data_IF_700111583297
#
_entry.id   IF_700111583297
#
_cell.length_a   1.000
_cell.length_b   1.000
_cell.length_c   1.000
_cell.angle_alpha   90.00
_cell.angle_beta   90.00
_cell.angle_gamma   90.00
#
_symmetry.space_group_name_H-M   'P 1'
#
loop_
_entity.id
_entity.type
_entity.pdbx_description
1 polymer ?
#
# COMPACT_ATOMS: atom_id res chain seq x y z
N UNK A 1 -4.29 -41.09 -47.03
CA UNK A 1 -5.03 -39.79 -47.66
C UNK A 1 -6.28 -40.14 -48.00
N UNK A 2 -7.36 -39.86 -46.90
CA UNK A 2 -8.82 -39.82 -47.29
C UNK A 2 -9.20 -38.82 -48.38
N UNK A 3 -10.22 -38.93 -49.12
CA UNK A 3 -11.32 -37.84 -50.30
C UNK A 3 -11.86 -37.09 -49.30
N UNK A 4 -11.31 -35.77 -49.09
CA UNK A 4 -12.23 -34.63 -49.59
C UNK A 4 -12.20 -33.95 -50.74
N UNK A 5 -13.00 -34.16 -51.60
CA UNK A 5 -12.91 -32.90 -52.95
C UNK A 5 -13.95 -31.97 -52.38
N UNK A 6 -13.84 -30.81 -52.64
CA UNK A 6 -14.43 -29.88 -52.90
C UNK A 6 -14.09 -28.93 -52.80
N UNK A 7 -13.52 -28.41 -54.69
CA UNK A 7 -12.73 -27.23 -55.35
C UNK A 7 -13.45 -25.88 -54.66
N UNK A 8 -12.74 -25.34 -54.01
CA UNK A 8 -12.74 -23.86 -53.54
C UNK A 8 -11.40 -23.53 -54.58
N UNK A 9 -11.69 -22.78 -55.75
CA UNK A 9 -10.48 -21.82 -56.05
C UNK A 9 -9.66 -21.52 -55.62
N UNK A 10 -7.89 -22.22 -55.17
CA UNK A 10 -7.37 -21.68 -54.41
C UNK A 10 -6.61 -20.72 -54.95
N UNK A 11 -6.58 -19.30 -55.18
CA UNK A 11 -5.83 -18.72 -56.16
C UNK A 11 -3.99 -18.94 -55.57
N UNK A 12 -3.61 -18.80 -54.19
CA UNK A 12 -2.29 -19.54 -53.92
C UNK A 12 -1.72 -20.83 -54.22
N UNK A 13 -2.62 -21.93 -54.59
CA UNK A 13 -2.33 -22.84 -54.82
C UNK A 13 -2.25 -23.02 -56.22
N UNK A 14 -2.84 -22.08 -56.75
CA UNK A 14 -2.95 -22.28 -58.93
C UNK A 14 -1.58 -21.23 -58.78
N UNK A 15 -0.71 -20.23 -57.93
CA UNK A 15 0.47 -19.87 -57.84
C UNK A 15 1.69 -21.13 -57.62
N UNK A 16 1.01 -21.66 -56.51
CA UNK A 16 2.29 -22.57 -56.42
C UNK A 16 2.87 -23.89 -57.52
N UNK A 17 1.59 -24.20 -58.10
CA UNK A 17 1.13 -24.92 -59.67
C UNK A 17 2.21 -24.12 -60.58
N UNK A 18 1.41 -22.79 -60.96
CA UNK A 18 2.33 -22.06 -61.84
C UNK A 18 3.70 -22.56 -61.95
N UNK A 19 4.92 -22.32 -60.37
CA UNK A 19 5.94 -22.77 -60.14
C UNK A 19 6.03 -23.98 -60.43
N UNK A 20 5.69 -25.15 -60.11
CA UNK A 20 5.80 -26.40 -60.47
C UNK A 20 5.35 -27.17 -61.32
N UNK A 21 5.24 -26.75 -62.57
CA UNK A 21 4.52 -27.05 -63.73
C UNK A 21 4.77 -28.49 -64.17
N UNK A 22 5.93 -28.89 -63.83
CA UNK A 22 6.72 -30.03 -64.60
C UNK A 22 6.05 -31.39 -63.42
N UNK A 23 6.77 -30.73 -62.26
CA UNK A 23 5.82 -31.88 -61.03
C UNK A 23 4.34 -32.55 -61.34
N UNK A 24 3.36 -31.32 -61.20
CA UNK A 24 1.97 -31.01 -62.00
C UNK A 24 1.46 -31.70 -62.74
N UNK A 25 2.43 -31.73 -63.66
CA UNK A 25 1.88 -32.66 -65.32
C UNK A 25 2.24 -34.22 -64.97
N UNK A 26 3.41 -34.38 -64.29
CA UNK A 26 3.65 -36.03 -63.62
C UNK A 26 2.71 -36.23 -62.78
N UNK A 27 2.74 -35.74 -61.72
CA UNK A 27 1.72 -36.17 -60.99
C UNK A 27 1.07 -35.27 -60.06
N UNK A 28 -0.30 -34.38 -60.46
CA UNK A 28 -1.10 -33.36 -60.03
C UNK A 28 -1.56 -34.12 -58.46
N UNK A 29 -1.92 -35.49 -58.14
CA UNK A 29 -2.35 -35.69 -56.73
C UNK A 29 -0.96 -35.20 -55.72
N UNK A 30 0.17 -35.70 -55.71
CA UNK A 30 1.46 -35.87 -55.12
C UNK A 30 1.82 -34.04 -54.94
N UNK A 31 1.46 -33.46 -56.13
CA UNK A 31 1.78 -31.78 -55.80
C UNK A 31 0.65 -30.79 -55.40
N UNK A 32 -0.58 -31.90 -54.88
CA UNK A 32 -1.80 -31.32 -54.00
C UNK A 32 -1.43 -31.87 -52.49
N UNK A 33 -1.12 -32.62 -52.80
CA UNK A 33 -0.68 -33.28 -51.18
C UNK A 33 0.63 -32.48 -50.57
N UNK A 34 1.80 -32.49 -51.47
CA UNK A 34 2.50 -31.78 -50.68
C UNK A 34 2.28 -29.84 -50.03
N UNK A 35 1.52 -29.36 -51.02
CA UNK A 35 0.77 -28.36 -50.72
C UNK A 35 0.24 -28.13 -49.58
N UNK A 36 -0.69 -28.87 -49.14
CA UNK A 36 -1.43 -29.37 -48.24
C UNK A 36 -0.78 -29.37 -47.10
N UNK A 37 0.32 -30.58 -46.95
CA UNK A 37 1.34 -30.53 -46.19
C UNK A 37 2.09 -28.89 -45.86
N UNK A 38 2.41 -29.01 -46.73
CA UNK A 38 3.15 -27.28 -46.84
C UNK A 38 2.51 -26.21 -45.72
N UNK A 39 1.21 -26.45 -46.55
CA UNK A 39 0.15 -24.88 -45.83
C UNK A 39 -0.08 -25.72 -44.28
N UNK A 40 -0.53 -26.80 -44.07
CA UNK A 40 -0.65 -27.27 -42.51
C UNK A 40 0.52 -27.11 -41.59
N UNK A 41 1.57 -27.50 -41.74
CA UNK A 41 2.92 -27.82 -41.32
C UNK A 41 3.46 -26.15 -40.59
N UNK A 42 3.34 -25.15 -41.96
CA UNK A 42 3.16 -23.35 -41.89
C UNK A 42 1.94 -23.02 -40.78
N UNK A 43 0.97 -23.61 -41.12
CA UNK A 43 0.30 -22.96 -40.11
C UNK A 43 0.08 -23.25 -38.59
N UNK A 44 0.16 -24.37 -38.37
CA UNK A 44 0.50 -25.43 -36.85
C UNK A 44 2.23 -24.79 -36.48
N UNK A 45 3.13 -25.00 -36.85
CA UNK A 45 4.15 -24.41 -36.70
C UNK A 45 3.88 -22.51 -36.17
N UNK A 46 3.27 -21.80 -37.18
CA UNK A 46 2.85 -20.54 -36.55
C UNK A 46 2.33 -20.20 -35.25
N UNK A 47 1.35 -21.80 -35.09
CA UNK A 47 0.59 -21.08 -34.02
C UNK A 47 0.90 -21.85 -32.99
N UNK A 48 1.62 -22.89 -33.04
CA UNK A 48 2.63 -23.62 -32.04
C UNK A 48 3.82 -22.34 -31.31
N UNK A 49 4.32 -21.53 -32.35
CA UNK A 49 4.97 -20.32 -31.83
C UNK A 49 4.56 -19.47 -30.78
N UNK A 50 3.06 -19.14 -31.56
CA UNK A 50 2.57 -17.83 -31.16
C UNK A 50 1.93 -18.80 -29.42
N UNK A 51 1.56 -19.86 -29.54
CA UNK A 51 1.03 -20.48 -28.31
C UNK A 51 2.13 -20.25 -27.21
N UNK A 52 3.15 -21.13 -28.12
CA UNK A 52 5.00 -20.97 -26.79
C UNK A 52 5.14 -19.79 -26.23
N UNK A 53 5.00 -18.73 -27.25
CA UNK A 53 5.09 -17.33 -26.75
C UNK A 53 4.17 -16.65 -25.62
N UNK A 54 3.06 -17.17 -26.02
CA UNK A 54 1.98 -17.20 -25.09
C UNK A 54 2.49 -17.56 -23.53
N UNK A 55 2.58 -18.59 -23.74
CA UNK A 55 2.96 -19.92 -22.39
C UNK A 55 4.40 -19.38 -21.32
N UNK A 56 5.29 -18.78 -22.37
CA UNK A 56 6.42 -18.59 -21.85
C UNK A 56 6.61 -17.05 -21.28
N UNK A 57 5.16 -15.94 -22.02
CA UNK A 57 5.58 -14.91 -21.31
C UNK A 57 4.36 -14.52 -20.37
N UNK A 58 3.58 -16.14 -20.04
CA UNK A 58 2.99 -16.09 -19.27
C UNK A 58 1.49 -14.85 -19.75
N UNK A 59 1.44 -14.56 -21.18
CA UNK A 59 0.57 -13.12 -21.53
C UNK A 59 -1.33 -13.04 -21.07
N UNK A 60 -1.85 -14.97 -21.12
CA UNK A 60 -2.83 -14.82 -21.05
C UNK A 60 -3.44 -14.36 -19.75
N UNK A 61 -2.64 -14.66 -17.93
CA UNK A 61 -2.90 -14.10 -17.19
C UNK A 61 -2.65 -12.57 -17.01
N UNK A 62 -1.49 -11.89 -17.74
CA UNK A 62 -0.98 -10.66 -17.69
C UNK A 62 -2.25 -9.79 -18.36
N UNK A 63 -2.77 -10.41 -19.93
CA UNK A 63 -3.81 -9.82 -20.52
C UNK A 63 -5.24 -9.49 -19.35
N UNK A 64 -5.52 -11.38 -18.93
CA UNK A 64 -6.84 -10.82 -17.34
C UNK A 64 -6.43 -10.04 -16.74
N UNK A 65 -5.51 -9.65 -16.39
CA UNK A 65 -4.95 -8.77 -15.10
C UNK A 65 -5.09 -7.43 -16.05
N UNK A 66 -4.92 -7.05 -16.92
CA UNK A 66 -5.23 -5.73 -17.17
C UNK A 66 -6.17 -5.34 -18.04
N UNK A 67 -6.80 -6.56 -17.98
CA UNK A 67 -8.42 -5.85 -18.57
C UNK A 67 -9.55 -5.93 -17.05
N UNK A 68 -8.96 -6.01 -16.31
CA UNK A 68 -9.76 -5.69 -14.97
C UNK A 68 -9.15 -4.59 -14.57
N UNK A 69 -7.72 -4.37 -14.53
CA UNK A 69 -7.18 -2.94 -14.25
C UNK A 69 -8.23 -1.89 -15.64
N UNK A 70 -8.39 -1.61 -16.30
CA UNK A 70 -9.34 -1.22 -17.79
C UNK A 70 -10.65 -1.24 -16.96
N UNK A 71 -11.08 -1.96 -16.52
CA UNK A 71 -12.22 -2.40 -16.19
C UNK A 71 -12.36 -1.65 -15.01
N UNK A 72 -12.13 -1.61 -14.08
CA UNK A 72 -11.88 -0.89 -13.20
C UNK A 72 -11.33 0.50 -13.26
N UNK A 73 -10.37 1.00 -14.58
CA UNK A 73 -10.61 2.80 -14.48
C UNK A 73 -11.49 3.00 -15.39
N UNK A 74 -12.53 2.21 -15.99
CA UNK A 74 -14.03 2.89 -16.48
C UNK A 74 -14.92 3.71 -15.80
N UNK A 75 -14.68 5.01 -16.03
CA UNK A 75 -15.27 6.42 -15.36
C UNK A 75 -14.42 7.33 -14.84
N UNK A 76 -13.22 7.02 -14.79
CA UNK A 76 -11.68 7.81 -14.34
C UNK A 76 -11.57 9.00 -15.54
N UNK A 77 -12.36 10.10 -15.74
CA UNK A 77 -12.09 11.36 -16.52
C UNK A 77 -10.83 12.01 -16.33
N UNK A 78 -10.16 11.44 -15.25
CA UNK A 78 -8.75 12.59 -15.47
C UNK A 78 -7.59 11.37 -15.90
N UNK A 79 -6.58 12.16 -16.51
CA UNK A 79 -5.27 11.77 -17.18
C UNK A 79 -4.48 11.11 -15.82
N UNK A 80 -4.38 9.30 -15.91
CA UNK A 80 -3.71 8.93 -14.99
C UNK A 80 -2.15 9.15 -14.99
N UNK A 81 -1.83 8.99 -13.75
CA UNK A 81 -0.12 9.68 -13.38
C UNK A 81 0.84 8.80 -14.49
N UNK A 82 1.45 9.74 -14.82
CA UNK A 82 2.68 8.87 -15.65
C UNK A 82 3.96 9.29 -15.21
N UNK A 83 5.52 8.57 -15.31
CA UNK A 83 6.58 8.96 -14.81
C UNK A 83 7.61 10.43 -15.96
N UNK A 84 7.52 10.99 -15.09
CA UNK A 84 7.88 12.45 -16.20
C UNK A 84 9.27 12.35 -16.27
N UNK A 85 10.01 11.27 -15.97
CA UNK A 85 11.52 11.12 -16.60
C UNK A 85 12.61 11.48 -15.31
N UNK A 86 12.05 12.15 -13.89
CA UNK A 86 12.38 12.61 -13.21
C UNK A 86 12.59 11.87 -11.90
N UNK A 87 13.77 11.01 -11.54
CA UNK A 87 13.75 10.31 -10.76
C UNK A 87 13.14 10.44 -9.72
N UNK A 88 13.66 11.89 -9.21
CA UNK A 88 13.09 12.54 -7.65
C UNK A 88 11.70 12.83 -7.73
N UNK A 89 11.35 13.16 -8.60
CA UNK A 89 9.78 13.93 -8.67
C UNK A 89 9.09 12.32 -8.74
N UNK A 90 9.40 11.68 -9.58
CA UNK A 90 8.55 9.88 -9.74
C UNK A 90 8.53 9.12 -8.44
N UNK A 91 9.36 9.43 -7.23
CA UNK A 91 9.70 8.44 -6.56
C UNK A 91 8.67 9.24 -5.25
N UNK A 92 8.81 10.72 -5.88
CA UNK A 92 8.27 11.61 -4.64
C UNK A 92 6.42 11.30 -4.42
N UNK A 93 5.90 11.55 -5.80
CA UNK A 93 4.52 10.60 -5.90
C UNK A 93 4.58 9.56 -5.51
N UNK A 94 4.92 8.71 -5.25
CA UNK A 94 4.84 7.47 -4.65
C UNK A 94 4.93 7.38 -3.34
N UNK A 95 6.02 7.71 -2.44
CA UNK A 95 6.33 8.26 -1.01
C UNK A 95 5.50 9.27 -0.43
N UNK A 96 4.70 10.14 -0.97
CA UNK A 96 3.88 10.85 -0.48
C UNK A 96 3.04 10.35 0.49
N UNK A 97 2.19 9.06 -0.08
CA UNK A 97 1.13 8.89 0.66
C UNK A 97 1.80 8.43 2.17
N UNK A 98 2.80 7.78 1.55
CA UNK A 98 3.37 6.95 3.12
C UNK A 98 3.77 7.91 4.35
N UNK A 99 4.09 8.92 3.64
CA UNK A 99 4.55 9.88 4.66
C UNK A 99 3.56 11.01 5.22
N UNK A 100 2.63 11.17 4.51
CA UNK A 100 1.46 11.78 4.81
C UNK A 100 0.49 10.90 6.19
N UNK A 101 1.03 9.55 5.79
CA UNK A 101 -0.05 8.58 6.44
C UNK A 101 0.98 8.76 7.81
N UNK A 102 1.93 8.56 7.67
CA UNK A 102 3.05 8.37 9.30
C UNK A 102 3.32 9.94 10.01
N UNK A 103 3.12 11.04 9.63
CA UNK A 103 2.86 12.56 10.01
C UNK A 103 1.39 12.26 10.87
N UNK A 104 0.50 12.24 10.03
CA UNK A 104 -1.23 11.99 10.42
C UNK A 104 -1.09 10.78 12.42
N UNK A 105 -0.23 9.50 12.43
CA UNK A 105 0.23 8.64 13.03
C UNK A 105 0.51 9.87 14.50
N UNK A 106 1.62 10.44 13.94
CA UNK A 106 2.82 11.19 14.90
C UNK A 106 1.77 11.97 15.51
N UNK A 107 1.06 12.85 14.84
CA UNK A 107 0.49 14.00 14.98
C UNK A 107 -0.64 13.43 16.30
N UNK A 108 -1.46 12.37 16.03
CA UNK A 108 -2.58 11.75 17.01
C UNK A 108 -1.38 11.58 18.67
N UNK A 109 -0.48 10.72 18.34
CA UNK A 109 0.30 10.55 19.43
C UNK A 109 1.16 11.54 20.68
N UNK A 110 1.49 12.55 19.50
CA UNK A 110 1.57 13.53 20.19
C UNK A 110 0.59 14.80 20.76
N UNK A 111 -0.45 14.64 20.18
CA UNK A 111 -1.41 15.45 20.66
C UNK A 111 -2.00 14.70 22.04
N UNK A 112 -1.87 13.48 22.21
CA UNK A 112 -2.28 12.31 23.10
C UNK A 112 -1.74 12.53 24.29
N UNK A 113 -0.21 12.53 23.92
CA UNK A 113 0.68 13.45 25.37
C UNK A 113 0.74 14.93 25.88
N UNK A 114 0.45 15.61 24.63
CA UNK A 114 0.42 16.79 25.37
C UNK A 114 -1.26 17.15 26.12
N UNK A 115 -2.10 16.82 26.03
CA UNK A 115 -2.80 16.46 26.66
C UNK A 115 -3.07 15.57 28.29
N UNK A 116 -2.28 14.61 27.82
CA UNK A 116 -2.05 13.81 29.10
C UNK A 116 -1.06 14.73 29.88
N UNK A 117 0.15 15.20 29.53
CA UNK A 117 0.68 15.98 30.20
C UNK A 117 0.19 17.30 30.63
N UNK A 118 -1.13 18.23 30.40
CA UNK A 118 -1.57 19.24 30.36
C UNK A 118 -2.67 18.77 31.66
N UNK A 119 -3.07 18.06 31.77
CA UNK A 119 -4.09 16.87 32.61
C UNK A 119 -2.87 16.52 34.06
N UNK A 120 -1.76 16.52 33.95
CA UNK A 120 -0.86 16.10 35.25
C UNK A 120 -0.27 17.08 35.59
N UNK A 121 0.03 18.48 34.99
CA UNK A 121 0.33 19.66 35.46
C UNK A 121 -0.70 20.24 35.77
N UNK A 122 -1.61 20.04 35.79
CA UNK A 122 -2.83 20.76 36.67
C UNK A 122 -2.95 19.83 37.82
N UNK A 123 -3.10 18.54 38.05
CA UNK A 123 -2.72 17.68 39.35
C UNK A 123 -1.84 18.00 40.36
N UNK A 124 -0.53 18.45 39.63
CA UNK A 124 0.59 18.82 39.98
C UNK A 124 0.10 20.02 41.03
N UNK A 125 -0.11 21.31 39.99
CA UNK A 125 -0.52 22.58 40.29
C UNK A 125 -1.98 22.59 41.90
N UNK A 126 -2.81 21.43 42.05
CA UNK A 126 -3.60 21.38 42.36
C UNK A 126 -2.93 20.35 43.96
N UNK A 127 -2.36 19.82 43.53
CA UNK A 127 -1.45 19.03 44.69
C UNK A 127 -0.67 19.82 45.41
N UNK A 128 0.03 20.80 44.73
CA UNK A 128 0.87 21.88 45.81
C UNK A 128 0.13 22.73 45.79
N UNK A 129 -0.96 23.49 45.89
CA UNK A 129 -2.01 24.32 47.12
C UNK A 129 -2.26 23.32 47.91
N UNK A 130 -2.57 22.18 47.81
CA UNK A 130 -3.00 21.76 48.98
C UNK A 130 -2.15 21.26 50.05
N UNK A 131 -1.04 20.79 49.92
CA UNK A 131 0.28 20.89 50.86
C UNK A 131 0.42 22.13 51.03
N UNK A 132 0.38 23.59 50.71
CA UNK A 132 0.62 25.38 50.88
C UNK A 132 -0.81 24.92 52.08
N UNK A 133 -1.70 24.89 52.13
CA UNK A 133 -3.01 24.85 52.86
C UNK A 133 -2.20 24.00 54.07
N UNK A 134 -2.23 22.94 53.80
CA UNK A 134 -1.92 21.82 54.71
C UNK A 134 -0.64 22.19 55.47
N UNK A 135 0.45 22.70 55.14
CA UNK A 135 1.79 23.65 55.69
C UNK A 135 1.36 24.49 56.69
N UNK A 136 0.69 25.43 56.18
CA UNK A 136 -0.29 26.63 56.86
C UNK A 136 -0.90 25.97 58.44
N UNK A 137 -1.64 25.00 58.02
CA UNK A 137 -2.36 24.43 58.82
C UNK A 137 -1.59 23.73 60.32
N UNK A 138 -0.73 23.27 59.96
CA UNK A 138 0.58 22.52 60.75
C UNK A 138 1.24 23.69 61.50
N UNK A 139 1.26 24.51 60.73
CA UNK A 139 1.92 25.72 61.20
C UNK A 139 1.27 26.36 62.00
N UNK A 140 -0.07 27.02 62.00
CA UNK A 140 -0.68 27.55 63.12
C UNK A 140 -1.24 26.17 64.14
N UNK A 141 -1.29 25.50 64.30
CA UNK A 141 -1.43 24.13 65.09
C UNK A 141 -0.29 24.06 65.85
N UNK A 142 1.28 24.46 65.52
CA UNK A 142 2.02 24.43 66.01
C UNK A 142 2.47 25.40 66.93
N UNK A 143 2.03 26.93 66.40
CA UNK A 143 2.34 28.12 66.65
C UNK A 143 1.05 28.10 68.29
N UNK A 144 0.00 27.78 68.20
CA UNK A 144 -0.86 27.11 69.36
C UNK A 144 -0.38 26.50 70.13
N UNK A 145 0.05 25.80 69.97
CA UNK A 145 1.06 24.48 71.46
C UNK A 145 2.02 25.12 71.66
N UNK A 146 2.83 26.01 71.47
CA UNK A 146 3.67 26.99 71.77
C UNK A 146 3.16 27.99 72.74
N UNK A 147 1.52 28.33 72.09
CA UNK A 147 1.62 29.95 73.22
C UNK A 147 0.63 28.74 74.55
N UNK A 148 -0.29 27.47 74.12
CA UNK A 148 -0.25 27.09 75.76
C UNK A 148 0.94 26.56 76.11
N UNK A 149 2.19 25.89 75.68
CA UNK A 149 3.61 25.92 76.50
C UNK A 149 3.76 26.88 77.14
N UNK A 150 3.56 28.27 76.86
CA UNK A 150 4.44 29.11 77.24
C UNK A 150 3.29 29.73 78.17
N UNK A 151 2.01 29.57 78.27
CA UNK A 151 1.39 29.76 79.26
C UNK A 151 1.02 29.28 80.28
N UNK A 152 1.22 28.03 80.34
CA UNK A 152 1.59 26.65 81.22
C UNK A 152 3.22 27.08 82.01
N UNK A 153 3.69 27.32 80.97
CA UNK A 153 5.13 27.91 82.29
C UNK A 153 5.29 29.56 83.20
N UNK A 154 4.89 29.87 82.56
CA UNK A 154 4.56 31.12 83.64
C UNK A 154 3.24 30.72 84.60
N UNK A 155 2.60 29.45 84.33
CA UNK A 155 1.56 29.61 85.44
C UNK A 155 2.51 28.54 86.51
N UNK A 156 3.57 27.37 85.99
CA UNK A 156 4.38 26.85 87.01
C UNK A 156 5.30 27.57 87.68
N UNK A 157 6.12 28.90 86.68
CA UNK A 157 6.55 29.92 87.61
C UNK A 157 5.93 30.88 88.61
N UNK A 158 5.18 31.02 88.60
CA UNK A 158 4.30 31.20 89.78
C UNK A 158 3.61 30.73 90.57
N UNK A 159 3.60 29.07 90.65
CA UNK A 159 3.19 28.28 91.44
C UNK A 159 5.15 28.68 92.56
N UNK A 160 5.81 28.48 91.41
CA UNK A 160 7.20 28.34 92.21
C UNK A 160 7.75 29.48 93.17
N UNK A 161 7.00 31.09 92.57
CA UNK A 161 7.55 32.05 93.49
C UNK A 161 6.21 31.84 95.13
N UNK A 162 5.24 31.58 94.55
CA UNK A 162 4.65 31.42 95.95
C UNK A 162 4.72 30.43 96.94
N UNK A 163 5.80 30.00 97.03
CA UNK A 163 6.71 28.75 98.03
C UNK A 163 7.25 29.59 98.58
#
# INVERSE_FOLDING_TARGET
CTRNDHSSYNPRYQQFVKCYKRLYKAQPELTKCVYDQFVSHLQSSVQEEIQELKEEGNLTVLFESLDRLVGGAKGRETPAWRPRGVPEEDVRSGVVPYFLKQRKLLQRALKEKEEGNAQLAQAVLAGRKKMESLQEEIQKRKEAWQEIAEEGQKVVNMFDELH
#
